data_IF_588876080545
#
_entry.id   IF_588876080545
#
_cell.length_a   1.000
_cell.length_b   1.000
_cell.length_c   1.000
_cell.angle_alpha   90.00
_cell.angle_beta   90.00
_cell.angle_gamma   90.00
#
_symmetry.space_group_name_H-M   'P 1'
#
loop_
_entity.id
_entity.type
_entity.pdbx_description
1 polymer ?
#
# COMPACT_ATOMS: atom_id res chain seq x y z
N UNK A 1 -3.10 26.59 -7.00
CA UNK A 1 -1.60 26.43 -6.46
C UNK A 1 -1.47 25.42 -6.15
N UNK A 2 -0.38 24.12 -6.37
CA UNK A 2 0.39 23.45 -6.06
C UNK A 2 0.66 23.36 -4.73
N UNK A 3 0.06 23.31 -3.74
CA UNK A 3 0.89 23.10 -2.62
C UNK A 3 1.59 22.02 -2.78
N UNK A 4 3.35 21.78 -2.57
CA UNK A 4 3.66 20.55 -2.88
C UNK A 4 3.15 19.20 -2.27
N UNK A 5 3.15 18.70 -3.59
CA UNK A 5 2.68 16.95 -3.12
C UNK A 5 3.16 15.95 -3.84
N UNK A 6 3.13 14.73 -4.15
CA UNK A 6 3.17 14.03 -5.50
C UNK A 6 1.90 13.57 -5.45
N UNK A 7 2.09 13.28 -6.79
CA UNK A 7 1.00 12.78 -7.86
C UNK A 7 0.95 11.15 -7.70
N UNK A 8 -0.18 10.34 -7.01
CA UNK A 8 -0.72 9.38 -7.13
C UNK A 8 -1.61 8.39 -7.70
N UNK A 9 -0.71 7.23 -8.00
CA UNK A 9 -1.39 6.40 -9.16
C UNK A 9 -1.58 7.19 -10.69
N UNK A 10 -0.97 7.67 -10.97
CA UNK A 10 -0.95 8.41 -12.81
C UNK A 10 -0.61 7.05 -13.95
N UNK A 11 -1.59 7.49 -14.51
CA UNK A 11 -1.19 5.94 -16.06
C UNK A 11 -0.75 7.24 -16.44
N UNK A 12 0.59 6.84 -17.17
CA UNK A 12 1.08 6.94 -18.52
C UNK A 12 1.17 5.77 -19.40
N UNK A 13 2.34 6.19 -20.60
CA UNK A 13 2.60 5.66 -21.92
C UNK A 13 4.34 5.98 -21.79
N UNK A 14 4.79 4.88 -22.04
CA UNK A 14 6.36 5.22 -22.13
C UNK A 14 6.06 5.70 -23.92
N UNK A 15 6.97 6.69 -24.08
CA UNK A 15 7.32 7.54 -25.32
C UNK A 15 8.62 6.62 -25.91
N UNK A 16 9.67 6.75 -24.88
CA UNK A 16 10.67 6.61 -25.41
C UNK A 16 12.11 6.28 -24.28
N UNK A 17 13.32 5.23 -24.81
CA UNK A 17 13.91 4.65 -24.34
C UNK A 17 14.91 5.60 -24.33
N UNK A 18 15.31 6.27 -22.98
CA UNK A 18 16.76 7.09 -23.53
C UNK A 18 17.95 6.14 -23.30
N UNK A 19 17.69 5.21 -22.25
CA UNK A 19 19.28 5.06 -22.33
C UNK A 19 18.88 3.25 -21.72
N UNK A 20 19.94 2.72 -21.21
CA UNK A 20 19.82 1.31 -20.41
C UNK A 20 18.89 0.98 -20.01
N UNK A 21 18.95 1.90 -18.98
CA UNK A 21 18.03 2.26 -17.48
C UNK A 21 17.30 3.55 -17.61
N UNK A 22 17.05 3.93 -18.52
CA UNK A 22 15.93 5.20 -18.51
C UNK A 22 14.83 5.28 -19.24
N UNK A 23 13.60 5.48 -19.47
CA UNK A 23 12.57 5.65 -20.08
C UNK A 23 12.01 7.12 -19.81
N UNK A 24 11.45 7.53 -20.85
CA UNK A 24 10.24 8.94 -20.79
C UNK A 24 8.99 8.29 -21.09
N UNK A 25 8.13 8.43 -19.62
CA UNK A 25 6.45 8.27 -19.84
C UNK A 25 6.26 9.74 -20.03
N UNK A 26 4.95 9.68 -21.18
CA UNK A 26 3.85 10.83 -21.39
C UNK A 26 3.00 10.55 -20.20
N UNK A 27 1.80 11.49 -19.35
CA UNK A 27 0.47 11.41 -18.68
C UNK A 27 -0.02 12.47 -19.27
N UNK A 28 -1.22 13.17 -19.18
CA UNK A 28 -2.14 14.06 -19.25
C UNK A 28 -2.07 14.57 -17.17
N UNK A 29 -1.91 15.51 -17.25
CA UNK A 29 -1.84 16.08 -16.22
C UNK A 29 -3.20 17.63 -16.22
N UNK A 30 -3.96 18.01 -15.45
CA UNK A 30 -4.96 19.06 -15.54
C UNK A 30 -4.54 19.55 -17.22
N UNK A 31 -5.49 18.41 -18.02
CA UNK A 31 -5.24 18.84 -19.44
C UNK A 31 -4.45 18.86 -20.31
N UNK A 32 -3.33 18.79 -19.28
CA UNK A 32 -1.51 19.24 -20.36
C UNK A 32 -1.46 17.97 -20.00
N UNK A 33 -0.10 17.71 -21.51
CA UNK A 33 0.84 16.34 -21.55
C UNK A 33 1.99 16.73 -20.67
N UNK A 34 2.42 16.12 -19.99
CA UNK A 34 3.67 16.01 -19.04
C UNK A 34 4.56 14.96 -19.21
N UNK A 35 6.07 15.29 -19.38
CA UNK A 35 6.64 13.80 -19.26
C UNK A 35 7.62 13.46 -17.91
N UNK A 36 7.52 12.88 -17.66
CA UNK A 36 8.48 12.28 -16.68
C UNK A 36 9.83 10.90 -17.00
N UNK A 37 10.65 11.38 -16.45
CA UNK A 37 11.58 10.23 -16.51
C UNK A 37 11.19 9.09 -15.02
N UNK A 38 11.58 7.61 -15.82
CA UNK A 38 11.34 6.31 -15.27
C UNK A 38 12.82 6.03 -15.46
N UNK A 39 13.41 5.83 -13.94
CA UNK A 39 14.51 4.75 -13.81
C UNK A 39 14.68 3.53 -13.75
N UNK A 40 14.95 2.48 -14.32
CA UNK A 40 14.57 1.15 -14.24
C UNK A 40 14.10 0.34 -12.69
N UNK A 41 15.26 0.89 -11.68
CA UNK A 41 15.03 0.35 -10.26
C UNK A 41 13.73 0.76 -9.69
N UNK A 42 13.30 2.26 -10.00
CA UNK A 42 11.51 2.55 -9.76
C UNK A 42 10.73 1.76 -10.26
N UNK A 43 10.94 0.70 -11.61
CA UNK A 43 9.45 -0.05 -11.60
C UNK A 43 9.69 -2.05 -11.01
N UNK A 44 8.26 -1.80 -11.06
CA UNK A 44 8.09 -3.42 -10.45
C UNK A 44 7.23 -3.66 -11.58
N UNK A 45 7.13 -5.08 -11.80
CA UNK A 45 6.29 -5.82 -12.27
C UNK A 45 5.60 -7.65 -11.22
N UNK A 46 4.02 -6.87 -11.13
CA UNK A 46 3.78 -7.72 -10.37
C UNK A 46 4.30 -7.39 -9.03
N UNK A 47 4.40 -6.19 -8.12
CA UNK A 47 5.22 -5.79 -7.37
C UNK A 47 6.27 -6.46 -7.01
N UNK A 48 7.46 -6.93 -8.38
CA UNK A 48 8.71 -7.20 -7.72
C UNK A 48 9.74 -6.33 -8.41
N UNK A 49 10.83 -6.12 -7.84
CA UNK A 49 11.22 -5.53 -7.99
C UNK A 49 11.66 -5.73 -9.75
N UNK A 50 12.24 -5.11 -10.63
CA UNK A 50 12.92 -5.47 -12.29
C UNK A 50 14.38 -5.82 -12.13
N UNK A 51 14.38 -7.54 -12.23
CA UNK A 51 16.16 -7.78 -11.77
C UNK A 51 16.32 -7.93 -13.13
N UNK A 52 16.18 -7.32 -14.37
CA UNK A 52 16.42 -7.09 -16.15
C UNK A 52 17.69 -5.65 -16.21
N UNK A 53 18.90 -6.41 -17.11
CA UNK A 53 19.85 -6.07 -17.64
C UNK A 53 19.52 -4.58 -17.96
N UNK A 54 18.70 -4.70 -18.58
CA UNK A 54 17.82 -3.10 -19.44
C UNK A 54 15.95 -2.59 -18.88
N UNK A 55 16.00 -1.51 -19.30
CA UNK A 55 15.12 -1.39 -18.91
C UNK A 55 13.76 -2.06 -20.07
N UNK A 56 14.61 -1.69 -21.43
CA UNK A 56 13.76 -2.10 -22.31
C UNK A 56 13.50 -3.66 -22.37
N UNK A 57 13.98 -4.30 -21.63
CA UNK A 57 13.74 -5.79 -21.02
C UNK A 57 12.61 -6.18 -20.69
N UNK A 58 12.11 -4.88 -19.60
CA UNK A 58 10.82 -5.00 -19.46
C UNK A 58 9.99 -3.93 -19.69
N UNK A 59 9.52 -3.09 -20.28
CA UNK A 59 9.22 -1.73 -21.20
C UNK A 59 9.32 -1.30 -22.39
N UNK A 60 8.26 -1.22 -23.71
CA UNK A 60 8.95 -1.04 -24.83
C UNK A 60 8.08 0.31 -25.03
N UNK A 61 8.31 1.01 -25.84
CA UNK A 61 7.60 2.23 -26.41
C UNK A 61 5.90 1.79 -26.79
N UNK A 62 5.15 2.33 -26.23
CA UNK A 62 4.08 1.91 -26.31
C UNK A 62 3.30 1.51 -24.40
N UNK A 63 4.26 0.58 -24.26
CA UNK A 63 3.95 0.56 -22.65
C UNK A 63 3.08 1.12 -21.87
N UNK A 64 1.91 0.66 -21.47
CA UNK A 64 1.14 1.79 -19.93
C UNK A 64 1.91 0.85 -18.74
N UNK A 65 1.64 2.78 -18.10
CA UNK A 65 2.32 2.16 -16.47
C UNK A 65 1.30 2.86 -15.82
N UNK A 66 1.46 2.36 -14.19
CA UNK A 66 0.69 3.39 -13.35
C UNK A 66 1.73 3.61 -12.44
N UNK A 67 2.01 5.11 -12.16
CA UNK A 67 3.13 5.40 -11.49
C UNK A 67 2.77 6.68 -10.07
N UNK A 68 3.96 6.65 -9.01
CA UNK A 68 3.96 8.03 -7.90
C UNK A 68 4.59 8.52 -8.78
N UNK A 69 4.37 10.33 -8.95
CA UNK A 69 5.88 11.02 -9.40
C UNK A 69 5.56 12.30 -8.56
N UNK A 70 6.73 13.38 -8.71
CA UNK A 70 6.47 14.43 -8.22
C UNK A 70 5.66 15.48 -8.78
N UNK A 71 4.91 16.37 -7.98
CA UNK A 71 3.82 17.30 -8.44
C UNK A 71 4.98 18.11 -9.39
N UNK A 72 4.51 18.79 -10.57
CA UNK A 72 5.03 19.83 -11.19
C UNK A 72 5.25 20.86 -10.44
N UNK A 73 6.44 21.43 -10.52
CA UNK A 73 7.02 23.23 -9.76
C UNK A 73 7.39 22.78 -8.36
N UNK A 74 7.74 21.31 -8.14
CA UNK A 74 8.20 21.04 -7.02
C UNK A 74 9.68 21.47 -7.32
N UNK A 75 10.60 22.76 -6.77
CA UNK A 75 11.27 23.59 -6.52
C UNK A 75 12.92 22.77 -7.21
N UNK A 76 13.01 22.90 -8.75
CA UNK A 76 13.94 22.21 -8.81
C UNK A 76 14.77 23.63 -9.91
N UNK A 77 15.33 24.62 -9.72
CA UNK A 77 16.20 25.54 -10.71
C UNK A 77 16.54 24.81 -12.03
N UNK A 78 16.03 24.74 -12.89
CA UNK A 78 16.48 24.57 -14.79
C UNK A 78 15.77 23.32 -14.65
N UNK A 79 14.45 23.57 -14.07
CA UNK A 79 13.58 22.57 -14.73
C UNK A 79 13.17 20.83 -14.83
N UNK A 80 13.96 20.44 -14.06
CA UNK A 80 14.16 18.85 -14.52
C UNK A 80 13.11 18.08 -14.96
N UNK A 81 12.97 17.09 -15.58
CA UNK A 81 11.86 16.53 -16.14
C UNK A 81 11.46 15.71 -14.57
N UNK A 82 9.94 15.66 -14.67
CA UNK A 82 9.29 15.06 -13.54
C UNK A 82 9.73 13.97 -13.41
N UNK A 83 9.99 13.32 -11.97
CA UNK A 83 11.01 12.64 -11.33
C UNK A 83 9.63 11.47 -10.91
N UNK A 84 9.73 10.12 -11.66
CA UNK A 84 8.83 8.61 -11.64
C UNK A 84 9.59 8.30 -10.15
N UNK A 85 8.83 7.84 -9.11
CA UNK A 85 9.69 8.12 -7.86
C UNK A 85 9.04 6.09 -7.42
N UNK A 86 7.90 5.74 -8.42
CA UNK A 86 7.54 4.08 -8.33
C UNK A 86 6.80 4.20 -9.25
N UNK A 87 7.13 2.82 -10.04
CA UNK A 87 5.93 2.37 -11.45
C UNK A 87 5.91 1.20 -11.53
N UNK A 88 4.71 0.90 -11.43
CA UNK A 88 4.04 -0.92 -11.73
C UNK A 88 3.72 -1.09 -13.04
N UNK A 89 3.85 -1.66 -13.34
CA UNK A 89 2.87 -2.61 -15.09
C UNK A 89 1.29 -3.06 -14.67
N UNK A 90 0.71 -2.40 -15.51
CA UNK A 90 -0.76 -3.16 -15.42
C UNK A 90 -0.39 -4.16 -16.68
N UNK A 91 -0.81 -5.42 -16.00
CA UNK A 91 -0.68 -6.86 -17.36
C UNK A 91 -2.08 -6.75 -17.69
N UNK A 92 -2.21 -6.77 -19.05
CA UNK A 92 -3.84 -7.06 -19.47
C UNK A 92 -4.42 -8.20 -18.78
N UNK A 93 -3.60 -9.18 -18.55
CA UNK A 93 -3.96 -10.28 -17.59
C UNK A 93 -4.52 -9.72 -16.34
N UNK A 94 -4.06 -8.80 -15.66
CA UNK A 94 -4.22 -8.16 -14.24
C UNK A 94 -5.92 -8.08 -14.35
N UNK A 95 -6.18 -7.97 -15.41
CA UNK A 95 -7.55 -7.53 -15.53
C UNK A 95 -8.45 -8.77 -15.73
N UNK A 96 -9.05 -9.65 -14.74
CA UNK A 96 -9.52 -10.98 -14.84
C UNK A 96 -10.60 -11.34 -13.51
N UNK A 97 -11.37 -11.51 -13.71
CA UNK A 97 -11.58 -12.18 -12.16
C UNK A 97 -10.85 -13.00 -11.50
N UNK A 98 -10.29 -13.07 -10.09
CA UNK A 98 -9.10 -13.84 -9.59
C UNK A 98 -9.89 -15.08 -9.28
N UNK A 99 -9.62 -16.49 -8.94
CA UNK A 99 -9.61 -17.64 -8.58
C UNK A 99 -10.81 -17.49 -7.15
N UNK A 100 -10.49 -16.51 -6.45
CA UNK A 100 -11.31 -16.25 -5.32
C UNK A 100 -12.41 -14.87 -5.22
N UNK A 101 -12.76 -14.64 -6.50
CA UNK A 101 -13.46 -13.56 -6.87
C UNK A 101 -13.30 -11.75 -6.15
N UNK A 102 -12.33 -11.58 -6.06
CA UNK A 102 -11.84 -10.41 -5.05
C UNK A 102 -10.69 -9.90 -5.97
N UNK A 103 -11.15 -8.77 -6.35
CA UNK A 103 -9.77 -8.01 -7.45
C UNK A 103 -8.63 -7.72 -6.86
N UNK A 104 -7.63 -8.55 -7.39
CA UNK A 104 -6.07 -8.29 -6.89
C UNK A 104 -5.74 -6.47 -7.08
N UNK A 105 -6.01 -6.21 -6.51
CA UNK A 105 -5.96 -4.76 -6.44
C UNK A 105 -4.43 -4.12 -5.78
N UNK A 106 -3.57 -3.84 -6.60
CA UNK A 106 -2.16 -3.08 -6.48
C UNK A 106 -2.70 -1.59 -5.89
N UNK A 107 -2.38 -1.05 -4.72
CA UNK A 107 -2.10 0.14 -4.71
C UNK A 107 -0.72 0.93 -3.57
N UNK A 108 -0.14 1.78 -4.31
CA UNK A 108 0.56 2.73 -3.85
C UNK A 108 0.03 3.07 -1.87
N UNK A 109 1.43 3.28 -1.12
CA UNK A 109 0.80 3.75 0.15
C UNK A 109 0.69 5.62 -0.41
N UNK A 110 -0.02 6.22 0.36
CA UNK A 110 0.07 7.84 0.46
C UNK A 110 1.53 8.20 0.78
N UNK A 111 1.69 9.23 0.12
CA UNK A 111 3.03 9.85 0.59
C UNK A 111 3.04 10.90 0.07
N UNK A 112 3.67 12.10 1.23
CA UNK A 112 3.27 13.56 1.20
C UNK A 112 1.87 13.96 0.68
N UNK A 113 1.13 13.33 1.24
CA UNK A 113 -0.37 13.70 0.20
C UNK A 113 -1.16 14.65 1.29
N UNK A 114 -1.60 15.64 0.50
CA UNK A 114 -2.25 17.10 1.34
C UNK A 114 -3.46 16.60 1.13
N UNK A 115 -4.22 16.63 3.02
CA UNK A 115 -5.28 16.40 3.82
C UNK A 115 -5.92 17.81 4.79
N UNK A 116 -6.98 17.10 4.74
CA UNK A 116 -7.91 18.40 5.54
C UNK A 116 -8.36 17.49 6.50
N UNK A 117 -9.01 18.09 7.99
CA UNK A 117 -9.89 17.56 8.99
C UNK A 117 -10.73 17.23 8.14
N UNK A 118 -11.79 16.37 8.44
CA UNK A 118 -13.56 16.19 8.57
C UNK A 118 -13.60 16.46 9.87
N UNK A 119 -13.19 15.55 10.90
CA UNK A 119 -13.39 15.19 12.29
C UNK A 119 -12.41 14.71 13.33
N UNK A 120 -12.64 15.41 15.01
CA UNK A 120 -11.65 15.32 15.60
C UNK A 120 -12.10 15.09 17.14
N UNK A 121 -11.62 13.59 17.46
CA UNK A 121 -11.72 13.54 19.02
C UNK A 121 -10.66 13.98 19.73
N UNK A 122 -10.22 13.66 20.77
CA UNK A 122 -9.29 13.72 21.94
C UNK A 122 -8.66 12.64 21.30
N UNK A 123 -8.09 11.52 20.85
CA UNK A 123 -6.99 10.86 20.62
C UNK A 123 -6.79 10.45 19.01
N UNK A 124 -8.27 10.30 18.35
CA UNK A 124 -8.00 10.40 16.30
C UNK A 124 -8.49 11.51 15.71
N UNK A 125 -8.36 11.55 14.59
CA UNK A 125 -9.25 12.41 13.40
C UNK A 125 -9.86 11.94 12.62
N UNK A 126 -10.16 11.86 11.38
CA UNK A 126 -10.79 11.70 9.81
C UNK A 126 -10.23 13.13 9.50
N UNK A 127 -9.31 12.63 8.31
CA UNK A 127 -8.67 13.44 7.50
C UNK A 127 -9.28 12.88 5.79
N UNK A 128 -9.26 14.59 5.16
CA UNK A 128 -9.66 13.97 3.62
C UNK A 128 -9.04 14.04 2.58
N UNK A 129 -8.23 13.28 2.24
CA UNK A 129 -7.71 13.39 1.04
C UNK A 129 -8.13 13.01 -0.39
N UNK A 130 -8.18 13.86 -1.16
CA UNK A 130 -8.54 14.06 -2.77
C UNK A 130 -7.39 13.78 -3.89
N UNK A 131 -7.71 12.55 -4.34
CA UNK A 131 -7.42 11.54 -5.16
C UNK A 131 -6.95 12.69 -6.63
N UNK A 132 -6.47 12.21 -7.82
CA UNK A 132 -5.99 13.04 -9.20
C UNK A 132 -7.51 12.83 -9.97
N UNK A 133 -8.72 12.22 -9.81
CA UNK A 133 -9.85 12.21 -10.10
C UNK A 133 -10.84 13.31 -9.10
N UNK A 134 -10.15 13.78 -8.34
CA UNK A 134 -11.14 14.49 -7.29
C UNK A 134 -11.86 13.74 -6.25
N UNK A 135 -11.59 12.09 -6.28
CA UNK A 135 -12.90 11.83 -5.33
C UNK A 135 -11.73 11.62 -4.15
N UNK A 136 -12.98 11.71 -3.23
CA UNK A 136 -12.19 11.68 -1.61
C UNK A 136 -12.28 10.21 -0.56
N UNK A 137 -11.08 10.36 -0.25
CA UNK A 137 -11.05 9.10 0.71
C UNK A 137 -10.34 9.73 1.91
N UNK A 138 -11.48 8.52 2.65
CA UNK A 138 -11.36 9.34 4.33
C UNK A 138 -9.89 8.45 4.84
N UNK A 139 -8.85 9.29 5.89
CA UNK A 139 -7.81 8.56 6.16
C UNK A 139 -7.40 8.61 7.48
N UNK A 140 -7.61 7.67 8.56
CA UNK A 140 -7.76 7.28 9.98
C UNK A 140 -6.24 7.84 10.46
N UNK A 141 -6.50 9.06 11.48
CA UNK A 141 -5.46 9.44 11.89
C UNK A 141 -5.24 9.39 13.86
N UNK A 142 -4.19 8.50 14.32
CA UNK A 142 -3.85 9.10 15.99
C UNK A 142 -3.52 10.16 16.25
N UNK A 143 -3.70 10.51 17.49
CA UNK A 143 -2.79 11.61 18.18
C UNK A 143 -1.54 11.42 17.61
N UNK A 144 -1.03 10.29 18.38
CA UNK A 144 0.50 9.78 18.37
C UNK A 144 1.51 9.95 17.11
N UNK A 145 0.96 10.05 15.82
CA UNK A 145 0.91 10.27 14.11
C UNK A 145 1.48 11.91 14.15
N UNK A 146 1.03 12.80 14.81
CA UNK A 146 1.08 14.36 14.71
C UNK A 146 2.23 14.27 15.14
N UNK A 147 2.82 15.80 14.05
CA UNK A 147 3.53 16.20 14.34
C UNK A 147 3.59 17.72 13.88
N UNK A 148 4.66 18.99 14.66
CA UNK A 148 4.35 19.89 14.34
C UNK A 148 5.65 20.62 14.42
N UNK A 149 6.15 21.34 12.98
CA UNK A 149 7.65 21.37 12.84
C UNK A 149 8.89 20.34 13.34
N UNK A 150 8.82 19.38 12.79
CA UNK A 150 9.27 18.06 13.55
C UNK A 150 9.03 17.13 14.82
N UNK A 151 8.49 17.96 15.62
CA UNK A 151 7.96 17.45 17.32
C UNK A 151 6.50 16.78 16.90
N UNK A 152 6.71 15.74 17.70
CA UNK A 152 5.70 15.00 17.84
C UNK A 152 4.56 15.86 18.89
N UNK A 153 3.51 15.48 18.54
CA UNK A 153 2.48 15.95 19.29
C UNK A 153 1.86 15.41 20.49
N UNK A 154 2.18 15.87 21.67
CA UNK A 154 1.54 14.89 23.08
C UNK A 154 0.63 15.53 23.65
N UNK A 155 -0.66 14.84 23.75
CA UNK A 155 -2.01 15.28 24.18
C UNK A 155 -3.04 15.59 22.85
N UNK A 156 -4.26 16.00 23.86
CA UNK A 156 -5.50 15.97 22.74
C UNK A 156 -5.36 16.72 20.91
N UNK A 157 -5.79 15.76 20.60
CA UNK A 157 -5.98 16.28 18.81
C UNK A 157 -6.61 17.94 18.93
N UNK A 158 -7.99 17.89 19.40
CA UNK A 158 -8.73 19.03 20.24
C UNK A 158 -8.51 20.57 20.31
N UNK A 159 -6.58 20.53 21.13
CA UNK A 159 -6.39 21.70 21.84
C UNK A 159 -4.93 22.19 20.11
N UNK A 160 -4.98 21.08 19.16
CA UNK A 160 -3.76 21.49 18.15
C UNK A 160 -4.49 21.33 16.54
N UNK A 161 -5.49 21.11 16.53
CA UNK A 161 -6.49 21.08 15.23
C UNK A 161 -7.73 21.59 15.10
N UNK A 162 -8.02 22.12 14.00
CA UNK A 162 -9.28 22.29 13.88
C UNK A 162 -9.80 21.95 12.80
N UNK A 163 -10.72 21.98 12.14
CA UNK A 163 -11.55 21.52 11.01
C UNK A 163 -11.31 22.07 9.73
N UNK A 164 -10.91 23.59 9.72
CA UNK A 164 -9.99 24.27 8.92
C UNK A 164 -8.65 24.41 8.65
N UNK A 165 -7.92 23.52 9.62
CA UNK A 165 -6.61 23.15 8.98
C UNK A 165 -6.17 22.32 8.36
N UNK A 166 -5.14 22.69 7.34
CA UNK A 166 -4.47 21.35 6.98
C UNK A 166 -3.40 20.55 7.14
N UNK A 167 -2.56 19.11 6.78
CA UNK A 167 -1.76 18.74 7.02
C UNK A 167 -1.10 17.96 5.51
N UNK A 168 -0.33 17.34 5.71
CA UNK A 168 0.22 16.32 4.80
C UNK A 168 0.96 15.42 5.98
N UNK A 169 0.54 14.05 5.15
CA UNK A 169 0.64 12.93 5.53
C UNK A 169 1.00 11.59 4.71
N UNK A 170 1.49 11.01 5.02
CA UNK A 170 1.88 9.59 4.82
C UNK A 170 0.89 8.76 4.99
N UNK A 171 0.10 7.79 4.73
CA UNK A 171 -0.56 6.58 4.74
C UNK A 171 -0.35 5.69 4.00
N UNK A 172 -1.07 4.41 5.24
CA UNK A 172 -0.98 3.14 3.96
C UNK A 172 -2.58 2.50 4.07
N UNK A 173 -2.81 1.49 2.73
CA UNK A 173 -4.20 1.28 2.83
C UNK A 173 -4.70 0.17 3.95
N UNK A 174 -5.61 0.67 4.08
CA UNK A 174 -6.57 -0.36 5.18
C UNK A 174 -7.83 -1.05 4.45
N UNK A 175 -8.08 -2.23 5.40
CA UNK A 175 -9.82 -2.25 5.07
C UNK A 175 -10.48 -1.50 5.41
N UNK A 176 -11.63 -1.18 4.65
CA UNK A 176 -12.48 0.03 5.19
C UNK A 176 -13.45 -0.68 6.80
N UNK A 177 -13.69 -2.40 6.31
CA UNK A 177 -14.40 -2.72 7.33
C UNK A 177 -13.95 -3.37 8.34
N UNK A 178 -12.32 -3.18 9.20
CA UNK A 178 -12.38 -3.03 9.93
C UNK A 178 -11.54 -2.11 11.18
N UNK A 179 -12.05 -1.23 10.65
CA UNK A 179 -12.15 0.21 11.32
C UNK A 179 -13.01 1.05 11.64
N UNK A 180 -13.79 1.18 12.74
CA UNK A 180 -14.93 1.64 13.04
C UNK A 180 -15.42 2.88 12.29
N UNK A 181 -14.01 3.91 12.00
CA UNK A 181 -14.64 4.69 11.22
C UNK A 181 -14.92 4.39 9.41
N UNK A 182 -14.69 3.45 9.26
CA UNK A 182 -14.95 2.92 7.59
C UNK A 182 -13.76 4.08 6.67
N UNK A 183 -12.32 3.91 7.59
CA UNK A 183 -11.71 4.88 6.60
C UNK A 183 -10.59 3.89 6.31
N UNK A 184 -10.54 4.04 4.51
CA UNK A 184 -9.97 3.43 3.57
C UNK A 184 -7.83 3.67 3.62
N UNK A 185 -7.73 4.60 4.47
CA UNK A 185 -6.53 4.92 4.75
C UNK A 185 -6.13 4.81 6.23
N UNK A 186 -4.52 4.40 6.97
CA UNK A 186 -4.03 4.36 8.10
C UNK A 186 -2.40 5.42 7.79
N UNK A 187 -2.97 6.81 8.25
CA UNK A 187 -1.88 7.66 8.77
C UNK A 187 -0.90 7.57 9.47
N UNK A 188 -0.09 6.92 9.06
CA UNK A 188 1.67 6.58 9.54
C UNK A 188 2.43 7.87 10.58
N UNK A 189 1.99 9.19 9.43
CA UNK A 189 2.73 10.03 9.74
C UNK A 189 1.78 11.18 9.33
N UNK A 190 1.70 12.42 10.09
CA UNK A 190 0.96 13.50 10.06
C UNK A 190 1.85 14.38 10.42
N UNK A 191 1.85 15.52 9.29
CA UNK A 191 2.45 16.85 9.70
C UNK A 191 1.77 18.36 9.20
N UNK A 192 2.45 19.13 10.00
CA UNK A 192 2.08 20.59 9.24
C UNK A 192 3.88 21.41 9.65
N UNK A 193 4.37 21.97 8.66
CA UNK A 193 5.74 22.10 8.58
C UNK A 193 6.70 21.10 7.79
N UNK A 194 7.75 21.53 8.33
CA UNK A 194 8.71 20.22 7.83
C UNK A 194 8.36 18.63 8.79
N UNK A 195 8.49 17.98 7.44
CA UNK A 195 8.40 16.56 7.47
C UNK A 195 9.34 15.69 8.40
N UNK A 196 8.99 15.28 9.52
CA UNK A 196 10.02 14.77 10.79
C UNK A 196 10.86 13.60 9.93
N UNK A 197 12.50 13.39 10.29
CA UNK A 197 12.80 11.62 9.78
C UNK A 197 12.43 10.40 10.15
N UNK A 198 11.26 10.50 10.25
CA UNK A 198 10.40 9.41 10.73
C UNK A 198 10.93 7.72 10.10
N UNK A 199 11.31 7.81 9.03
CA UNK A 199 11.78 6.24 8.40
C UNK A 199 13.11 6.78 8.35
N UNK A 200 14.06 7.68 8.78
CA UNK A 200 15.65 7.33 9.07
C UNK A 200 15.71 7.29 10.20
N UNK A 201 15.24 6.90 11.20
CA UNK A 201 15.41 5.93 12.71
C UNK A 201 15.34 4.50 12.30
N UNK A 202 16.47 4.46 11.79
CA UNK A 202 16.51 2.61 11.61
C UNK A 202 16.77 1.72 12.72
N UNK A 203 15.85 1.50 13.67
CA UNK A 203 15.72 0.46 14.53
C UNK A 203 15.64 -0.74 13.57
N UNK A 204 16.90 -1.78 13.90
CA UNK A 204 16.28 -3.31 12.75
C UNK A 204 15.49 -4.04 13.59
N UNK A 205 14.55 -4.25 12.70
CA UNK A 205 13.79 -5.19 13.55
C UNK A 205 14.40 -6.13 13.74
N UNK A 206 14.21 -6.76 14.25
CA UNK A 206 15.00 -8.27 14.80
C UNK A 206 14.09 -9.71 14.46
N UNK A 207 12.82 -9.37 15.02
CA UNK A 207 11.88 -10.14 15.24
C UNK A 207 10.81 -10.14 13.84
N UNK A 208 10.68 -11.09 13.26
CA UNK A 208 9.10 -11.40 12.23
C UNK A 208 7.86 -10.47 12.28
N UNK A 209 7.72 -10.36 14.18
CA UNK A 209 6.19 -9.46 14.22
C UNK A 209 6.79 -8.04 13.85
N UNK A 210 8.15 -7.62 14.69
CA UNK A 210 8.46 -6.09 14.18
C UNK A 210 8.64 -5.94 12.55
N UNK A 211 9.33 -6.67 11.89
CA UNK A 211 9.35 -6.94 10.75
C UNK A 211 7.96 -6.44 10.20
N UNK A 212 7.17 -7.26 10.01
CA UNK A 212 5.65 -7.36 10.12
C UNK A 212 4.88 -5.98 10.01
N UNK A 213 5.39 -5.64 11.30
CA UNK A 213 4.92 -4.01 11.45
C UNK A 213 5.65 -2.66 10.79
N UNK A 214 6.94 -3.16 10.81
CA UNK A 214 7.28 -1.81 9.95
C UNK A 214 6.88 -2.25 8.88
N UNK A 215 6.45 -3.33 7.69
CA UNK A 215 6.15 -3.41 6.81
C UNK A 215 4.85 -2.69 6.64
N UNK A 216 4.45 -2.83 6.96
CA UNK A 216 2.64 -2.32 7.38
C UNK A 216 2.21 -0.75 7.91
N UNK A 217 3.73 -0.38 8.14
CA UNK A 217 3.93 0.69 8.39
C UNK A 217 4.89 2.37 7.25
N UNK A 218 5.20 1.19 6.17
CA UNK A 218 6.06 1.60 5.22
C UNK A 218 5.15 2.34 4.31
N UNK A 219 4.49 3.84 4.15
CA UNK A 219 3.95 3.97 2.52
C UNK A 219 4.63 3.62 1.59
N UNK A 220 5.98 3.49 1.29
CA UNK A 220 6.62 3.27 0.11
C UNK A 220 6.30 2.09 0.01
N UNK A 221 5.83 1.12 0.63
CA UNK A 221 5.34 -0.30 0.19
C UNK A 221 4.42 -0.03 -1.37
N UNK A 222 4.42 -1.23 -2.42
CA UNK A 222 3.45 -1.29 -2.82
C UNK A 222 2.37 -2.50 -2.40
N UNK A 223 1.40 -2.23 -2.27
CA UNK A 223 0.26 -3.21 -1.37
C UNK A 223 -0.48 -4.06 -2.12
N UNK A 224 0.01 -5.33 -2.29
CA UNK A 224 -1.66 -5.91 -2.84
C UNK A 224 -2.48 -6.33 -2.22
N UNK A 225 -3.86 -6.48 -2.91
CA UNK A 225 -4.63 -6.79 -1.94
C UNK A 225 -5.54 -8.26 -2.60
N UNK A 226 -5.63 -8.85 -1.88
CA UNK A 226 -5.91 -10.10 -2.40
C UNK A 226 -6.81 -11.37 -2.03
N UNK A 227 -6.77 -12.44 -1.98
CA UNK A 227 -7.65 -13.49 -1.22
C UNK A 227 -6.43 -14.56 -1.33
N UNK A 228 -6.85 -15.98 -0.23
CA UNK A 228 -5.92 -17.09 -0.34
C UNK A 228 -6.77 -18.00 0.75
N UNK A 229 -5.52 -18.44 1.01
CA UNK A 229 -6.38 -19.83 2.08
C UNK A 229 -5.03 -20.11 2.78
N UNK A 230 -5.31 -20.28 4.36
CA UNK A 230 -3.74 -20.79 4.80
C UNK A 230 -3.22 -22.15 4.93
N UNK A 231 -2.34 -22.21 3.92
CA UNK A 231 -1.30 -23.57 4.14
C UNK A 231 -1.50 -24.06 5.71
N UNK A 232 -0.30 -23.44 6.52
CA UNK A 232 -0.13 -23.97 7.55
C UNK A 232 -0.10 -23.17 8.81
N UNK A 233 -0.34 -23.42 9.96
CA UNK A 233 0.03 -22.71 11.55
C UNK A 233 1.74 -22.69 11.81
N UNK A 234 2.26 -22.49 11.45
CA UNK A 234 3.51 -22.57 12.24
C UNK A 234 3.98 -22.19 13.34
N UNK A 235 3.41 -21.70 14.65
CA UNK A 235 3.35 -21.53 15.83
C UNK A 235 2.32 -20.58 16.33
N UNK A 236 1.90 -20.49 17.53
CA UNK A 236 0.87 -19.79 18.22
C UNK A 236 0.61 -18.09 17.94
N UNK A 237 2.15 -17.82 17.25
CA UNK A 237 2.03 -16.41 16.67
C UNK A 237 2.26 -16.26 14.91
N UNK A 238 2.65 -17.28 14.58
CA UNK A 238 2.95 -17.09 12.63
C UNK A 238 2.22 -18.36 11.78
N UNK A 239 1.90 -17.91 10.71
CA UNK A 239 1.64 -18.78 10.42
C UNK A 239 1.77 -18.73 8.36
N UNK A 240 1.45 -19.20 7.49
CA UNK A 240 1.65 -19.63 5.95
C UNK A 240 0.48 -19.35 5.35
N UNK A 241 0.29 -18.34 4.56
CA UNK A 241 -1.60 -18.44 3.41
C UNK A 241 -0.71 -18.92 2.26
N UNK A 242 -1.78 -19.51 1.42
CA UNK A 242 -1.31 -19.31 0.30
C UNK A 242 -2.08 -18.39 -0.89
N UNK A 243 -1.46 -17.61 -1.28
CA UNK A 243 -2.58 -16.40 -1.99
C UNK A 243 -2.08 -15.62 -3.38
N UNK A 244 -3.31 -15.64 -4.11
CA UNK A 244 -3.81 -15.47 -5.17
C UNK A 244 -3.03 -14.04 -5.85
N UNK A 245 -1.74 -13.90 -6.02
CA UNK A 245 -0.91 -12.62 -6.05
C UNK A 245 -1.12 -11.86 -7.48
N UNK A 246 -1.47 -12.94 -8.52
CA UNK A 246 -2.47 -12.82 -9.44
C UNK A 246 -2.97 -13.63 -10.06
N UNK A 247 -3.99 -12.95 -11.20
CA UNK A 247 -5.27 -14.25 -11.54
C UNK A 247 -4.26 -15.49 -11.84
N UNK A 248 -4.55 -16.76 -11.10
CA UNK A 248 -4.02 -18.18 -11.15
C UNK A 248 -2.33 -18.20 -10.76
N UNK A 249 -1.96 -17.40 -10.50
CA UNK A 249 -0.49 -17.40 -9.82
C UNK A 249 -0.36 -16.76 -8.14
N UNK A 250 -0.33 -18.47 -7.12
CA UNK A 250 0.05 -18.33 -6.31
C UNK A 250 1.22 -18.01 -5.50
N UNK A 251 1.59 -17.72 -4.81
CA UNK A 251 2.62 -17.62 -3.88
C UNK A 251 2.77 -17.65 -2.13
N UNK A 252 3.23 -17.80 -1.79
CA UNK A 252 3.35 -18.21 -0.04
C UNK A 252 3.41 -16.68 0.56
N UNK A 253 2.57 -16.15 1.70
CA UNK A 253 2.87 -14.93 2.42
C UNK A 253 2.54 -15.47 3.75
N UNK A 254 3.63 -14.62 4.23
CA UNK A 254 3.81 -14.91 5.74
C UNK A 254 3.14 -14.25 6.56
N UNK A 255 2.69 -14.66 8.01
CA UNK A 255 1.88 -13.47 8.59
C UNK A 255 1.82 -14.09 9.87
N UNK A 256 1.59 -12.64 10.68
CA UNK A 256 1.96 -12.92 11.64
C UNK A 256 -0.11 -12.76 13.23
N UNK A 257 0.03 -13.08 14.11
CA UNK A 257 -1.39 -13.03 15.10
C UNK A 257 -1.55 -11.16 14.91
N UNK A 258 0.04 -10.67 14.97
CA UNK A 258 -0.57 -8.77 15.50
C UNK A 258 -0.63 -8.05 13.92
N UNK A 259 -0.79 -8.95 12.82
CA UNK A 259 -1.63 -8.44 11.55
C UNK A 259 -3.04 -8.84 11.48
N UNK A 260 -3.76 -9.99 12.25
CA UNK A 260 -4.51 -10.79 12.27
C UNK A 260 -5.97 -9.59 12.73
N UNK A 261 -7.12 -9.81 12.13
CA UNK A 261 -8.14 -8.99 12.25
C UNK A 261 -9.79 -9.99 12.07
N UNK A 262 -10.54 -9.41 13.16
CA UNK A 262 -11.91 -9.87 12.86
C UNK A 262 -12.89 -8.81 13.15
N UNK A 263 -13.32 -7.75 11.88
CA UNK A 263 -13.81 -6.62 11.99
C UNK A 263 -12.97 -5.79 12.98
N UNK A 264 -13.43 -5.12 13.85
CA UNK A 264 -12.75 -3.97 14.53
C UNK A 264 -11.15 -4.71 15.59
N UNK A 265 -12.01 -6.27 15.67
CA UNK A 265 -10.80 -6.54 16.88
C UNK A 265 -9.25 -7.43 16.22
N UNK A 266 -8.40 -7.08 16.74
CA UNK A 266 -7.34 -7.52 16.29
C UNK A 266 -6.75 -8.94 17.39
N UNK A 267 -5.94 -9.71 16.74
CA UNK A 267 -5.61 -10.69 17.00
C UNK A 267 -4.00 -11.06 17.81
N UNK A 268 -3.52 -9.56 17.93
CA UNK A 268 -1.91 -9.84 18.50
C UNK A 268 -1.57 -10.82 19.78
N UNK A 269 -2.33 -11.27 20.33
CA UNK A 269 -2.36 -11.91 22.00
C UNK A 269 -2.68 -12.59 22.31
N UNK A 270 -3.92 -13.18 20.76
CA UNK A 270 -4.45 -14.68 20.67
C UNK A 270 -3.50 -15.81 20.11
N UNK A 271 -4.04 -16.76 20.15
CA UNK A 271 -2.80 -18.03 19.79
C UNK A 271 -4.00 -18.29 18.27
N UNK A 272 -2.96 -18.15 17.36
CA UNK A 272 -3.68 -17.87 15.59
C UNK A 272 -4.29 -20.04 16.10
N UNK A 273 -4.27 -20.35 16.69
CA UNK A 273 -4.57 -22.07 16.20
C UNK A 273 -5.79 -22.06 17.03
N UNK A 274 -6.27 -21.08 17.75
CA UNK A 274 -7.77 -20.67 18.19
C UNK A 274 -8.66 -19.96 16.88
N UNK A 275 -8.04 -19.20 15.97
CA UNK A 275 -8.39 -18.41 15.10
C UNK A 275 -8.74 -19.04 13.56
N UNK A 276 -7.97 -19.58 13.26
CA UNK A 276 -7.54 -20.47 12.03
C UNK A 276 -7.46 -21.75 11.76
N UNK A 277 -7.68 -22.29 10.96
CA UNK A 277 -7.51 -23.59 10.80
C UNK A 277 -6.91 -23.64 9.51
N UNK A 278 -6.36 -24.61 8.80
CA UNK A 278 -5.58 -25.25 7.48
C UNK A 278 -6.94 -25.31 6.41
N UNK A 279 -6.58 -24.13 4.88
CA UNK A 279 -7.41 -24.19 4.52
C UNK A 279 -8.87 -23.24 4.44
N UNK A 280 -8.53 -22.20 5.69
CA UNK A 280 -9.85 -20.89 6.18
C UNK A 280 -9.29 -20.37 4.71
N UNK A 281 -10.43 -19.85 4.71
CA UNK A 281 -10.26 -18.67 3.31
C UNK A 281 -9.54 -16.89 3.67
N UNK A 282 -8.99 -16.33 3.85
CA UNK A 282 -8.88 -15.34 4.25
C UNK A 282 -8.58 -13.95 3.13
N UNK A 283 -8.67 -13.14 3.47
CA UNK A 283 -8.65 -11.74 2.96
C UNK A 283 -7.40 -10.91 3.07
N UNK A 284 -6.34 -10.93 2.19
CA UNK A 284 -5.26 -10.31 2.98
C UNK A 284 -4.77 -8.87 2.04
N UNK A 285 -3.77 -8.10 2.96
CA UNK A 285 -2.94 -6.92 2.51
C UNK A 285 -1.79 -7.20 2.66
N UNK A 286 -0.37 -7.66 1.37
CA UNK A 286 0.32 -8.17 1.44
C UNK A 286 1.65 -7.50 0.57
N UNK A 287 2.81 -7.20 0.98
CA UNK A 287 3.95 -6.29 0.71
C UNK A 287 5.19 -7.19 0.49
N UNK A 288 5.75 -6.89 -0.47
CA UNK A 288 6.78 -7.89 -0.96
C UNK A 288 7.86 -8.24 0.48
N UNK A 289 8.16 -9.37 0.47
CA UNK A 289 9.33 -9.64 1.72
C UNK A 289 10.48 -9.16 1.10
N UNK A 290 11.28 -8.58 2.51
CA UNK A 290 12.35 -8.42 2.15
C UNK A 290 13.31 -9.23 2.11
N UNK A 291 14.23 -9.57 0.19
CA UNK A 291 14.21 -10.62 -0.44
C UNK A 291 15.47 -11.22 0.68
N UNK A 292 15.97 -11.35 0.76
CA UNK A 292 17.69 -11.89 1.50
C UNK A 292 16.93 -12.24 2.89
N UNK A 293 15.88 -12.34 4.07
CA UNK A 293 15.58 -12.32 4.87
C UNK A 293 14.61 -13.32 5.34
N UNK A 294 13.88 -13.73 4.53
CA UNK A 294 12.90 -14.97 4.12
C UNK A 294 12.61 -15.51 3.37
N UNK A 295 12.00 -16.47 3.76
CA UNK A 295 11.52 -17.84 3.47
C UNK A 295 10.32 -17.59 2.17
N UNK A 296 9.44 -16.63 2.67
CA UNK A 296 8.10 -16.34 1.76
C UNK A 296 8.38 -15.26 0.76
N UNK A 297 7.91 -15.50 -0.41
CA UNK A 297 7.92 -14.03 -1.41
C UNK A 297 7.37 -13.00 -0.80
N UNK A 298 6.13 -12.70 0.17
CA UNK A 298 5.80 -11.71 1.02
C UNK A 298 5.30 -11.63 2.48
N UNK A 299 4.92 -10.87 2.74
CA UNK A 299 4.70 -10.53 3.97
C UNK A 299 3.30 -10.00 3.76
N UNK A 300 2.02 -10.65 4.66
CA UNK A 300 0.81 -9.98 5.21
C UNK A 300 1.19 -8.74 6.01
N UNK A 301 0.50 -7.68 5.54
CA UNK A 301 0.21 -6.36 6.88
C UNK A 301 -1.06 -6.59 7.18
N UNK A 302 -2.10 -6.82 6.37
CA UNK A 302 -3.21 -7.14 7.61
C UNK A 302 -4.08 -9.05 6.75
N UNK A 303 -4.44 -9.65 7.49
CA UNK A 303 -5.20 -10.55 7.66
C UNK A 303 -6.59 -10.54 7.92
N UNK A 304 -7.20 -11.04 7.35
CA UNK A 304 -9.00 -11.53 8.16
C UNK A 304 -9.48 -13.00 7.42
N UNK A 305 -10.31 -13.67 8.21
CA UNK A 305 -11.18 -14.85 7.83
C UNK A 305 -12.28 -13.73 6.40
N UNK A 306 -12.92 -14.44 5.69
CA UNK A 306 -13.81 -14.07 4.65
C UNK A 306 -15.03 -14.46 5.63
N UNK A 307 -16.13 -13.88 4.92
CA UNK A 307 -17.28 -14.32 5.96
C UNK A 307 -17.99 -15.03 5.57
N UNK A 308 -18.20 -16.54 6.31
CA UNK A 308 -18.68 -17.03 5.60
C UNK A 308 -20.48 -17.50 4.68
N UNK A 309 -20.70 -15.59 4.80
CA UNK A 309 -21.80 -15.49 3.48
C UNK A 309 -20.84 -15.33 2.20
N UNK A 310 -19.55 -15.22 2.00
CA UNK A 310 -18.76 -15.11 1.02
C UNK A 310 -17.95 -16.18 0.59
N UNK A 311 -18.55 -17.44 1.35
CA UNK A 311 -17.97 -18.78 1.23
C UNK A 311 -19.07 -19.81 0.40
N UNK A 312 -19.82 -18.90 0.54
CA UNK A 312 -21.50 -19.66 -0.69
C UNK A 312 -21.28 -20.13 -1.92
N UNK A 313 -20.82 -19.40 -2.65
CA UNK A 313 -20.36 -19.45 -4.27
C UNK A 313 -19.41 -20.27 -4.52
N UNK A 314 -18.45 -20.87 -3.78
CA UNK A 314 -17.52 -21.51 -4.24
C UNK A 314 -17.62 -23.43 -3.76
N UNK A 315 -18.81 -23.74 -3.62
CA UNK A 315 -19.16 -24.99 -3.42
C UNK A 315 -19.62 -25.78 -4.80
N UNK A 316 -19.43 -25.23 -5.22
CA UNK A 316 -19.80 -25.49 -7.40
C UNK A 316 -18.46 -25.12 -8.08
N UNK A 317 -17.11 -26.28 -7.87
CA UNK A 317 -17.48 -27.28 -8.99
C UNK A 317 -15.93 -27.83 -8.58
N UNK A 318 -16.09 -28.50 -7.72
CA UNK A 318 -15.46 -29.97 -8.49
C UNK A 318 -13.91 -30.23 -7.87
N UNK A 319 -14.18 -30.87 -6.37
CA UNK A 319 -12.94 -32.11 -5.55
C UNK A 319 -13.96 -32.60 -4.88
N UNK A 320 -15.37 -33.81 -4.89
CA UNK A 320 -15.16 -35.10 -3.96
C UNK A 320 -13.55 -35.38 -3.77
N UNK A 321 -13.18 -35.84 -2.62
CA UNK A 321 -12.53 -36.68 -2.51
C UNK A 321 -13.18 -38.03 -1.09
N UNK A 322 -13.26 -39.11 -2.08
CA UNK A 322 -13.90 -40.07 -0.76
C UNK A 322 -12.95 -40.31 0.44
#
# INVERSE_FOLDING_TARGET
>A
MSLNGYLHEIVGKVEKIISSNEAEVSFKWNNTQKIGTLAKDKLQIGCRPVNAKFISDCVHVGSKIKFVCTSPGAATPGGTPLCILRAWRMEEGDIGYPTFGFPNIVRPGLTNAYVTVNEISKKLAILIYKNEEGKEESVLMLASKLYIGKKRVNGSLLQVMTESDYFFCDAVPVIPSTNDQHCSWFAVCVWRGKKPAYYDEKKKAVTFSEITQELAHYPYNLFLFAEGLIMCLLNHENGLLLGEVAPKVFQTVLFSSSICYMGDTNFANTDLRDIFKERDRVRFIAVRAPGNRMVAQWVATYVAPLDPADNADFLVHGMKVQ
#
